data_IF_461303479031
#
_entry.id   IF_461303479031
#
_cell.length_a   1.000
_cell.length_b   1.000
_cell.length_c   1.000
_cell.angle_alpha   90.00
_cell.angle_beta   90.00
_cell.angle_gamma   90.00
#
_symmetry.space_group_name_H-M   'P 1'
#
loop_
_entity.id
_entity.type
_entity.pdbx_description
1 polymer ?
#
# COMPACT_ATOMS: atom_id res chain seq x y z
N UNK A 1 -5.02 -25.11 13.26
CA UNK A 1 -4.44 -23.73 12.77
C UNK A 1 -4.29 -23.32 10.95
N UNK A 2 -5.45 -22.48 10.77
CA UNK A 2 -5.28 -22.78 9.21
C UNK A 2 -4.21 -21.74 8.61
N UNK A 3 -2.63 -22.27 8.60
CA UNK A 3 -1.59 -21.48 8.15
C UNK A 3 -1.76 -21.19 6.67
N UNK A 4 -1.54 -19.62 6.18
CA UNK A 4 -1.83 -19.59 4.73
C UNK A 4 -0.41 -20.54 4.40
N UNK A 5 -0.28 -21.31 3.04
CA UNK A 5 0.48 -21.90 2.47
C UNK A 5 1.00 -21.53 1.45
N UNK A 6 2.07 -21.45 0.72
CA UNK A 6 3.25 -21.18 -0.43
C UNK A 6 1.38 -21.61 -1.54
N UNK A 7 0.84 -22.73 -1.91
CA UNK A 7 -0.02 -22.68 -2.34
C UNK A 7 -1.39 -22.09 -2.74
N UNK A 8 -1.85 -21.53 -1.23
CA UNK A 8 -2.86 -20.78 -1.08
C UNK A 8 -2.40 -19.27 -1.54
N UNK A 9 -0.96 -18.51 -0.41
CA UNK A 9 -0.38 -17.31 -1.27
C UNK A 9 -1.07 -17.67 -2.60
N UNK A 10 -0.65 -18.63 -3.69
CA UNK A 10 -0.51 -18.49 -5.18
C UNK A 10 -2.47 -18.60 -5.81
N UNK A 11 -3.03 -19.15 -5.20
CA UNK A 11 -4.00 -18.97 -5.25
C UNK A 11 -5.22 -17.84 -5.61
N UNK A 12 -4.60 -17.24 -3.95
CA UNK A 12 -5.18 -16.21 -3.89
C UNK A 12 -4.69 -14.94 -4.81
N UNK A 13 -3.12 -14.70 -5.30
CA UNK A 13 -2.66 -14.11 -5.84
C UNK A 13 -3.37 -13.85 -7.35
N UNK A 14 -3.47 -15.02 -7.98
CA UNK A 14 -4.23 -15.58 -9.17
C UNK A 14 -5.87 -15.04 -9.14
N UNK A 15 -6.39 -15.56 -8.26
CA UNK A 15 -7.97 -14.85 -7.88
C UNK A 15 -8.32 -14.12 -8.87
N UNK A 16 -8.91 -14.17 -10.11
CA UNK A 16 -9.26 -12.75 -10.99
C UNK A 16 -10.45 -12.29 -10.07
N UNK A 17 -11.18 -12.12 -9.08
CA UNK A 17 -12.04 -11.44 -8.51
C UNK A 17 -11.03 -10.19 -7.62
N UNK A 18 -10.75 -9.16 -8.40
CA UNK A 18 -9.96 -8.27 -7.46
C UNK A 18 -10.60 -7.90 -5.99
N UNK A 19 -12.06 -7.70 -5.91
CA UNK A 19 -12.57 -7.20 -4.59
C UNK A 19 -12.00 -8.78 -3.61
N UNK A 20 -12.18 -9.97 -3.88
CA UNK A 20 -12.57 -11.28 -2.75
C UNK A 20 -10.79 -11.23 -3.00
N UNK A 21 -10.38 -10.98 -3.97
CA UNK A 21 -8.15 -10.84 -3.76
C UNK A 21 -7.75 -10.35 -2.72
N UNK A 22 -8.52 -8.96 -2.91
CA UNK A 22 -7.83 -8.06 -1.74
C UNK A 22 -8.63 -8.56 -0.16
N UNK A 23 -9.46 -8.39 -0.24
CA UNK A 23 -9.93 -9.51 1.09
C UNK A 23 -9.33 -10.32 1.56
N UNK A 24 -8.98 -11.63 0.49
CA UNK A 24 -7.87 -12.60 0.80
C UNK A 24 -6.57 -12.19 1.51
N UNK A 25 -6.29 -11.41 0.58
CA UNK A 25 -4.76 -11.05 0.99
C UNK A 25 -4.74 -10.02 2.64
N UNK A 26 -5.68 -9.33 2.90
CA UNK A 26 -5.89 -8.65 4.17
C UNK A 26 -5.78 -9.47 5.28
N UNK A 27 -6.82 -10.74 5.18
CA UNK A 27 -7.33 -11.75 5.71
C UNK A 27 -5.19 -12.80 6.48
N UNK A 28 -5.04 -12.85 5.29
CA UNK A 28 -3.53 -13.68 4.95
C UNK A 28 -2.80 -13.11 6.05
N UNK A 29 -2.30 -11.37 5.49
CA UNK A 29 -1.38 -10.76 6.03
C UNK A 29 -1.73 -11.08 7.97
N UNK A 30 -2.79 -10.66 8.29
CA UNK A 30 -3.41 -11.25 9.05
C UNK A 30 -3.42 -12.56 10.51
N UNK A 31 -3.02 -13.46 9.32
CA UNK A 31 -2.88 -14.77 9.67
C UNK A 31 -1.33 -15.23 9.97
N UNK A 32 -0.43 -14.40 9.04
CA UNK A 32 1.08 -14.35 8.92
C UNK A 32 1.19 -13.69 9.95
N UNK A 33 0.42 -12.45 10.45
CA UNK A 33 1.34 -11.74 12.20
C UNK A 33 0.81 -12.25 13.11
N UNK A 34 -0.47 -13.43 12.87
CA UNK A 34 -0.75 -14.15 14.42
C UNK A 34 0.36 -15.53 14.33
N UNK A 35 0.40 -15.93 13.51
CA UNK A 35 1.51 -16.98 13.28
C UNK A 35 3.17 -16.73 13.79
N UNK A 36 3.37 -15.31 13.18
CA UNK A 36 4.84 -14.85 13.59
C UNK A 36 4.89 -14.14 15.05
N UNK A 37 3.74 -13.79 16.11
CA UNK A 37 3.57 -13.40 17.37
C UNK A 37 3.81 -14.54 17.78
N UNK A 38 3.47 -15.58 17.60
CA UNK A 38 4.02 -16.76 18.20
C UNK A 38 5.21 -16.84 18.80
N UNK A 39 5.65 -17.04 17.44
CA UNK A 39 7.51 -16.92 17.64
C UNK A 39 8.35 -16.04 18.49
N UNK A 40 7.75 -14.44 18.18
CA UNK A 40 8.40 -13.63 18.92
C UNK A 40 8.42 -13.51 20.01
N UNK A 41 7.31 -13.88 20.81
CA UNK A 41 6.98 -13.81 21.83
C UNK A 41 6.23 -13.17 22.58
N UNK A 42 4.99 -12.63 21.84
CA UNK A 42 4.04 -10.95 21.82
C UNK A 42 4.18 -9.44 22.06
N UNK A 43 5.36 -9.69 21.74
CA UNK A 43 6.32 -8.16 21.60
C UNK A 43 6.23 -7.30 20.95
N UNK A 44 7.17 -7.76 19.96
CA UNK A 44 7.00 -7.28 18.70
C UNK A 44 6.55 -7.49 17.87
N UNK A 45 5.86 -6.75 16.50
CA UNK A 45 5.16 -6.85 15.64
C UNK A 45 5.73 -7.20 14.48
N UNK A 46 5.55 -8.18 13.06
CA UNK A 46 6.27 -8.14 11.65
C UNK A 46 5.55 -7.68 11.29
N UNK A 47 5.81 -7.37 9.71
CA UNK A 47 5.83 -6.17 8.41
C UNK A 47 4.38 -6.11 8.25
N UNK A 48 3.93 -7.86 8.39
CA UNK A 48 2.44 -8.41 8.52
C UNK A 48 1.61 -7.54 9.30
N UNK A 49 1.91 -7.08 9.76
CA UNK A 49 1.06 -6.79 10.95
C UNK A 49 0.67 -5.37 10.42
N UNK A 50 1.87 -4.43 9.84
CA UNK A 50 1.28 -3.37 9.35
C UNK A 50 0.72 -3.37 8.08
N UNK A 51 1.06 -4.33 7.34
CA UNK A 51 0.28 -4.77 5.84
C UNK A 51 -1.14 -4.83 5.86
N UNK A 52 -1.67 -5.22 7.13
CA UNK A 52 -2.60 -5.85 7.39
C UNK A 52 -3.95 -4.63 6.81
N UNK A 53 -3.58 -3.36 7.35
CA UNK A 53 -4.16 -2.39 7.70
C UNK A 53 -3.99 -1.12 6.56
N UNK A 54 -2.76 -1.09 6.04
CA UNK A 54 -2.43 -0.68 4.54
C UNK A 54 -3.49 -1.60 3.62
N UNK A 55 -3.57 -2.80 3.34
CA UNK A 55 -4.05 -3.60 2.60
C UNK A 55 -5.49 -3.65 2.40
N UNK A 56 -6.00 -3.51 3.71
CA UNK A 56 -7.90 -2.88 4.50
C UNK A 56 -7.93 -1.71 3.72
N UNK A 57 -6.72 -0.60 3.96
CA UNK A 57 -7.39 0.97 3.31
C UNK A 57 -7.19 0.54 1.34
N UNK A 58 -6.47 0.01 0.94
CA UNK A 58 -6.55 -0.25 0.02
C UNK A 58 -7.66 -0.81 -0.86
N UNK A 59 -8.02 -1.93 0.09
CA UNK A 59 -9.80 -2.39 0.20
C UNK A 59 -10.92 -1.35 -0.17
N UNK A 60 -10.68 -0.65 0.48
CA UNK A 60 -11.64 0.70 0.06
C UNK A 60 -11.82 1.28 -1.40
N UNK A 61 -10.98 1.59 -2.18
CA UNK A 61 -10.65 1.80 -3.12
C UNK A 61 -11.45 1.36 -4.10
N UNK A 62 -10.48 -0.26 -3.67
CA UNK A 62 -10.89 -1.41 -4.99
C UNK A 62 -12.48 -1.82 -5.19
N UNK A 63 -13.02 -1.27 -3.77
CA UNK A 63 -14.80 -1.65 -3.84
C UNK A 63 -15.49 -0.09 -3.89
N UNK A 64 -14.39 1.21 -4.62
CA UNK A 64 -14.88 2.29 -4.73
C UNK A 64 -16.12 2.69 -3.87
N UNK A 65 -15.82 2.31 -2.15
CA UNK A 65 -16.30 2.61 -1.08
C UNK A 65 -16.27 4.12 -0.75
N UNK A 66 -15.24 5.05 -0.94
CA UNK A 66 -15.52 6.44 -0.92
C UNK A 66 -14.64 6.96 -2.30
N UNK A 67 -15.77 7.91 -2.98
CA UNK A 67 -15.40 8.62 -3.94
C UNK A 67 -15.18 10.05 -2.67
N UNK A 68 -13.66 10.65 -2.32
CA UNK A 68 -14.12 11.59 -1.70
C UNK A 68 -14.15 12.69 -1.82
N UNK A 69 -14.45 13.65 -0.99
CA UNK A 69 -15.27 14.83 -0.51
C UNK A 69 -14.65 15.61 -1.92
N UNK A 70 -13.53 16.30 -2.12
CA UNK A 70 -12.66 16.44 -3.13
C UNK A 70 -13.30 16.60 -4.45
N UNK A 71 -13.45 14.99 -4.66
CA UNK A 71 -13.87 14.50 -6.09
C UNK A 71 -15.40 14.63 -6.54
N UNK A 72 -16.17 14.85 -5.32
CA UNK A 72 -17.62 14.95 -5.11
C UNK A 72 -17.86 16.47 -5.12
N UNK A 73 -16.85 17.65 -4.54
CA UNK A 73 -16.92 18.56 -4.72
C UNK A 73 -16.65 19.21 -6.45
N UNK A 74 -15.34 18.41 -6.76
CA UNK A 74 -15.27 18.99 -8.41
C UNK A 74 -16.25 18.18 -9.42
N UNK A 75 -17.02 17.02 -8.99
CA UNK A 75 -18.32 17.06 -9.69
C UNK A 75 -19.90 17.64 -9.36
N UNK A 76 -19.56 18.42 -8.68
CA UNK A 76 -20.25 19.35 -8.10
C UNK A 76 -20.24 20.99 -8.84
N UNK A 77 -19.32 21.22 -8.88
CA UNK A 77 -19.06 22.89 -10.36
C UNK A 77 -19.92 22.27 -11.63
N UNK A 78 -20.13 21.26 -11.81
CA UNK A 78 -21.44 20.84 -12.79
C UNK A 78 -22.61 21.96 -12.76
N UNK A 79 -22.72 22.05 -11.49
CA UNK A 79 -23.97 22.43 -10.39
C UNK A 79 -23.92 24.26 -11.13
N UNK A 80 -22.37 24.65 -10.49
CA UNK A 80 -21.99 26.00 -10.45
C UNK A 80 -22.27 26.53 -12.39
N UNK A 81 -21.57 25.68 -13.25
CA UNK A 81 -21.16 26.05 -14.41
C UNK A 81 -22.75 26.65 -15.13
N UNK A 82 -24.19 25.89 -14.28
CA UNK A 82 -25.57 26.50 -14.65
C UNK A 82 -25.22 28.05 -14.29
N UNK A 83 -24.39 28.96 -13.61
CA UNK A 83 -24.36 30.25 -13.75
C UNK A 83 -23.18 31.31 -14.30
N UNK A 84 -22.39 30.42 -14.60
CA UNK A 84 -21.20 30.91 -15.09
C UNK A 84 -21.66 30.67 -16.72
N UNK A 85 -21.99 31.85 -17.76
CA UNK A 85 -22.44 31.72 -19.12
C UNK A 85 -21.44 30.73 -19.92
N UNK A 86 -21.34 29.68 -20.29
CA UNK A 86 -20.54 28.50 -20.91
C UNK A 86 -21.09 29.04 -22.20
N UNK A 87 -20.74 28.85 -23.60
CA UNK A 87 -20.88 28.71 -24.82
C UNK A 87 -21.68 27.02 -24.70
N UNK A 88 -22.80 26.98 -25.60
CA UNK A 88 -23.66 25.51 -25.84
C UNK A 88 -22.60 24.17 -25.85
N UNK A 89 -21.39 24.52 -26.92
CA UNK A 89 -20.73 23.63 -27.18
C UNK A 89 -19.68 22.59 -26.02
N UNK A 90 -19.54 23.94 -25.41
CA UNK A 90 -18.59 23.39 -24.08
C UNK A 90 -19.30 22.66 -23.13
N UNK A 91 -21.03 23.03 -22.92
CA UNK A 91 -21.94 22.13 -21.96
C UNK A 91 -21.70 21.14 -22.77
N UNK A 92 -21.94 20.48 -23.85
CA UNK A 92 -21.99 19.32 -24.82
C UNK A 92 -20.68 18.28 -24.27
N UNK A 93 -20.00 19.39 -24.92
CA UNK A 93 -18.42 18.95 -24.43
C UNK A 93 -17.86 18.47 -23.10
N UNK A 94 -18.73 18.78 -21.75
CA UNK A 94 -18.42 18.64 -20.85
C UNK A 94 -19.16 17.75 -20.09
N UNK A 95 -20.37 17.52 -20.28
CA UNK A 95 -21.49 16.52 -19.29
C UNK A 95 -21.15 15.10 -19.25
N UNK A 96 -21.02 14.14 -20.61
CA UNK A 96 -20.67 13.18 -20.87
C UNK A 96 -19.55 12.93 -21.07
N UNK A 97 -18.97 12.96 -22.02
CA UNK A 97 -17.54 12.95 -22.33
C UNK A 97 -16.79 12.70 -20.67
N UNK A 98 -16.43 13.66 -20.32
CA UNK A 98 -15.38 14.36 -18.78
C UNK A 98 -15.84 13.53 -17.79
N UNK A 99 -17.62 13.11 -17.54
CA UNK A 99 -18.15 12.20 -16.69
C UNK A 99 -17.52 10.72 -16.91
N UNK A 100 -17.48 10.24 -18.14
CA UNK A 100 -16.95 9.07 -19.09
C UNK A 100 -15.65 8.68 -18.52
N UNK A 101 -14.66 9.87 -19.09
CA UNK A 101 -12.90 10.11 -18.38
C UNK A 101 -12.73 9.74 -16.68
N UNK A 102 -13.65 10.50 -15.87
CA UNK A 102 -13.88 10.58 -14.41
C UNK A 102 -13.52 9.12 -14.16
N UNK A 103 -14.47 8.36 -14.78
CA UNK A 103 -15.03 7.14 -14.03
C UNK A 103 -14.01 5.93 -14.75
N UNK A 104 -13.40 6.27 -16.02
CA UNK A 104 -12.18 5.66 -16.50
C UNK A 104 -11.11 5.71 -15.69
N UNK A 105 -10.91 7.12 -15.23
CA UNK A 105 -9.85 6.96 -14.02
C UNK A 105 -9.94 6.49 -12.76
N UNK A 106 -10.97 6.88 -11.94
CA UNK A 106 -11.45 5.65 -11.09
C UNK A 106 -10.98 4.36 -10.98
N UNK A 107 -11.51 3.75 -12.55
CA UNK A 107 -11.57 2.39 -12.35
C UNK A 107 -9.85 2.03 -12.58
N UNK A 108 -9.13 2.97 -13.54
CA UNK A 108 -7.86 2.65 -13.56
C UNK A 108 -6.70 2.47 -12.23
N UNK A 109 -7.38 3.71 -11.63
CA UNK A 109 -6.68 3.79 -10.44
C UNK A 109 -6.82 2.64 -9.28
N UNK A 110 -8.50 2.16 -9.32
CA UNK A 110 -8.73 0.93 -8.59
C UNK A 110 -7.84 -0.19 -9.08
N UNK A 111 -7.55 -0.78 -10.78
CA UNK A 111 -7.22 -1.73 -11.01
C UNK A 111 -5.30 -1.46 -10.47
N UNK A 112 -4.86 -0.60 -10.76
CA UNK A 112 -3.30 -0.40 -10.66
C UNK A 112 -3.14 -0.60 -9.14
N UNK A 113 -4.24 0.15 -8.02
CA UNK A 113 -4.13 -0.35 -6.34
C UNK A 113 -4.30 -2.19 -6.22
N UNK A 114 -5.20 -2.49 -6.69
CA UNK A 114 -5.32 -4.03 -7.01
C UNK A 114 -4.64 -4.87 -7.16
N UNK A 115 -3.41 -4.48 -8.33
CA UNK A 115 -2.61 -4.95 -8.97
C UNK A 115 -1.40 -4.76 -8.33
N UNK A 116 -1.27 -3.60 -8.13
CA UNK A 116 0.16 -3.22 -6.63
C UNK A 116 -0.12 -4.53 -5.45
N UNK A 117 -1.34 -4.23 -4.86
CA UNK A 117 -1.59 -4.96 -3.34
C UNK A 117 -0.82 -6.48 -4.12
N UNK A 118 -1.64 -7.22 -5.09
CA UNK A 118 -1.48 -8.90 -5.48
C UNK A 118 -0.15 -8.85 -5.67
N UNK A 119 0.98 -8.40 -6.54
CA UNK A 119 2.37 -8.01 -6.93
C UNK A 119 3.25 -8.07 -5.36
N UNK A 120 2.92 -7.06 -4.59
CA UNK A 120 3.42 -7.51 -3.41
C UNK A 120 2.88 -8.58 -2.25
N UNK A 121 1.20 -8.65 -2.33
CA UNK A 121 1.20 -10.60 -1.84
C UNK A 121 1.75 -11.39 -2.56
N UNK A 122 1.82 -11.50 -3.60
CA UNK A 122 2.49 -12.62 -4.33
C UNK A 122 3.83 -12.93 -4.41
N UNK A 123 4.47 -12.22 -3.77
CA UNK A 123 6.21 -11.75 -3.15
C UNK A 123 6.10 -12.01 -2.03
N UNK A 124 6.01 -10.90 -1.41
CA UNK A 124 6.66 -11.01 0.39
C UNK A 124 5.36 -12.37 0.82
N UNK A 125 3.92 -12.54 0.19
CA UNK A 125 3.14 -13.58 1.05
C UNK A 125 3.79 -14.91 0.81
N UNK A 126 4.49 -15.37 -0.58
CA UNK A 126 5.37 -16.68 -0.80
C UNK A 126 6.39 -16.31 0.42
N UNK A 127 7.28 -15.51 0.39
CA UNK A 127 8.40 -15.65 1.37
C UNK A 127 7.79 -15.81 2.71
N UNK A 128 6.77 -15.45 3.24
CA UNK A 128 6.75 -15.20 4.77
C UNK A 128 5.83 -17.21 5.08
N UNK A 129 5.21 -17.50 3.62
CA UNK A 129 4.79 -18.74 3.93
C UNK A 129 6.04 -20.30 4.37
N UNK A 130 6.83 -19.64 2.91
CA UNK A 130 8.13 -20.78 2.80
C UNK A 130 8.82 -20.53 4.25
N UNK A 131 8.79 -19.45 4.82
CA UNK A 131 9.37 -18.75 6.46
C UNK A 131 8.88 -19.30 7.74
N UNK A 132 7.35 -19.69 7.54
CA UNK A 132 6.54 -20.23 8.67
C UNK A 132 7.03 -22.03 8.44
N UNK A 133 7.06 -22.23 6.98
CA UNK A 133 7.33 -23.60 7.27
C UNK A 133 8.82 -24.19 8.12
N UNK A 134 9.69 -23.28 7.53
CA UNK A 134 10.93 -23.11 8.09
C UNK A 134 11.03 -23.28 9.33
N UNK A 135 10.38 -22.33 10.35
CA UNK A 135 10.58 -21.73 11.47
C UNK A 135 9.42 -23.21 12.26
N UNK A 136 8.61 -23.85 11.43
CA UNK A 136 8.11 -24.97 12.37
C UNK A 136 8.37 -26.25 12.41
N UNK A 137 9.68 -26.45 11.17
CA UNK A 137 10.21 -27.49 10.87
C UNK A 137 10.89 -28.26 12.21
N UNK A 138 11.35 -27.23 12.74
CA UNK A 138 12.61 -26.97 13.73
C UNK A 138 12.41 -26.77 15.01
N UNK A 139 12.79 -27.69 16.22
CA UNK A 139 12.71 -26.73 17.51
C UNK A 139 14.11 -26.02 18.10
N UNK A 140 14.28 -25.20 17.01
CA UNK A 140 16.02 -24.34 17.59
C UNK A 140 16.60 -23.95 16.30
N UNK A 141 17.72 -23.51 16.64
CA UNK A 141 18.36 -22.83 15.50
C UNK A 141 18.58 -23.78 14.45
N UNK A 142 18.82 -23.95 13.50
CA UNK A 142 19.04 -24.42 12.18
C UNK A 142 19.92 -23.55 11.09
N UNK A 143 21.19 -23.20 11.29
CA UNK A 143 21.63 -22.43 10.35
C UNK A 143 21.52 -23.22 8.83
N UNK A 144 21.96 -24.28 8.98
CA UNK A 144 21.73 -25.01 7.43
C UNK A 144 20.30 -24.80 6.43
N UNK A 145 19.28 -24.57 6.93
CA UNK A 145 17.75 -24.47 6.80
C UNK A 145 17.64 -23.03 6.37
N UNK A 146 18.46 -22.54 6.80
CA UNK A 146 18.52 -20.68 6.84
C UNK A 146 19.49 -20.51 5.60
N UNK A 147 20.32 -21.08 5.85
CA UNK A 147 21.59 -20.68 4.74
C UNK A 147 20.23 -21.16 3.46
N UNK A 148 20.07 -22.30 3.00
CA UNK A 148 19.38 -22.70 2.00
C UNK A 148 17.89 -22.06 1.59
N UNK A 149 17.50 -21.31 2.59
CA UNK A 149 16.55 -20.19 2.87
C UNK A 149 16.40 -19.24 2.18
N UNK A 150 17.83 -18.01 2.60
CA UNK A 150 18.45 -17.28 2.30
C UNK A 150 18.87 -17.04 1.06
N UNK A 151 19.44 -18.52 0.34
CA UNK A 151 20.48 -18.85 -1.35
C UNK A 151 19.35 -18.30 -2.16
N UNK A 152 18.07 -19.09 -1.95
CA UNK A 152 16.71 -18.60 -3.00
C UNK A 152 16.52 -17.29 -2.92
N UNK A 153 16.75 -16.11 -2.08
CA UNK A 153 16.36 -14.64 -1.77
C UNK A 153 17.48 -13.96 -2.36
N UNK A 154 18.36 -14.46 -2.76
CA UNK A 154 19.77 -13.47 -3.33
C UNK A 154 19.84 -13.21 -4.86
N UNK A 155 19.06 -14.39 -5.36
CA UNK A 155 18.30 -14.00 -7.09
C UNK A 155 17.25 -13.32 -7.04
N UNK A 156 16.74 -12.45 -6.26
CA UNK A 156 15.68 -11.88 -6.67
C UNK A 156 16.10 -10.48 -7.14
N UNK A 157 15.72 -10.03 -8.37
CA UNK A 157 16.22 -9.25 -9.11
C UNK A 157 16.06 -7.72 -8.47
N UNK A 158 15.03 -7.41 -7.87
CA UNK A 158 14.87 -6.16 -6.78
C UNK A 158 15.75 -6.29 -5.64
N UNK A 159 16.33 -5.88 -5.29
CA UNK A 159 16.40 -6.06 -3.70
C UNK A 159 16.96 -7.25 -3.09
N UNK A 160 17.55 -7.90 -3.64
CA UNK A 160 17.90 -9.36 -2.94
C UNK A 160 18.72 -9.30 -2.05
N UNK A 161 19.62 -8.63 -2.12
CA UNK A 161 20.74 -8.17 -0.37
C UNK A 161 19.66 -8.02 0.24
N UNK A 162 18.88 -7.03 0.60
CA UNK A 162 18.05 -6.32 1.59
C UNK A 162 16.71 -7.11 2.16
N UNK A 163 16.79 -8.37 1.08
CA UNK A 163 15.69 -9.21 1.53
C UNK A 163 16.30 -10.08 2.02
N UNK A 164 17.34 -10.60 1.90
CA UNK A 164 18.40 -11.55 2.73
C UNK A 164 18.73 -11.05 4.05
N UNK A 165 19.18 -10.36 4.09
CA UNK A 165 19.33 -9.29 5.34
C UNK A 165 17.82 -9.42 6.54
N UNK A 166 16.93 -8.64 6.29
CA UNK A 166 15.86 -9.02 6.91
C UNK A 166 15.76 -9.95 7.42
N UNK A 167 15.38 -11.04 6.35
CA UNK A 167 15.22 -12.51 7.35
C UNK A 167 16.25 -13.05 8.03
N UNK A 168 17.58 -12.97 7.69
CA UNK A 168 18.66 -12.83 8.33
C UNK A 168 18.44 -12.44 10.70
N UNK A 169 18.28 -10.91 9.71
CA UNK A 169 17.41 -9.88 11.49
C UNK A 169 16.33 -10.70 11.73
N UNK A 170 15.43 -11.38 11.05
CA UNK A 170 13.86 -11.85 11.73
C UNK A 170 14.41 -13.22 12.13
N UNK A 171 14.98 -14.14 11.65
CA UNK A 171 15.17 -15.55 12.10
C UNK A 171 16.52 -15.22 13.48
N UNK A 172 17.69 -14.26 13.37
CA UNK A 172 17.72 -14.44 14.65
C UNK A 172 17.30 -13.30 15.99
N UNK A 173 16.47 -12.68 15.52
CA UNK A 173 15.06 -11.97 16.21
C UNK A 173 14.18 -13.08 17.15
N UNK A 174 14.05 -14.35 15.96
CA UNK A 174 12.75 -15.06 16.89
C UNK A 174 13.87 -16.13 18.08
N UNK A 175 15.47 -15.80 18.41
CA UNK A 175 16.37 -16.80 19.21
C UNK A 175 16.74 -15.65 20.39
N UNK A 176 16.63 -14.74 20.20
CA UNK A 176 17.38 -13.51 20.84
C UNK A 176 16.67 -13.69 22.02
N UNK A 177 17.21 -13.38 22.93
CA UNK A 177 17.10 -13.14 24.51
C UNK A 177 16.99 -11.88 25.79
N UNK A 178 17.48 -10.74 24.80
CA UNK A 178 17.56 -9.63 24.95
C UNK A 178 16.60 -8.73 24.51
N UNK A 179 15.62 -8.52 25.24
CA UNK A 179 14.47 -7.54 24.58
C UNK A 179 14.90 -6.25 23.37
N UNK A 180 15.96 -6.03 24.23
CA UNK A 180 16.19 -4.29 23.49
C UNK A 180 16.84 -4.81 22.20
N UNK A 181 17.85 -6.20 22.03
CA UNK A 181 18.14 -6.35 20.85
C UNK A 181 17.36 -7.47 19.97
N UNK A 182 16.75 -7.97 20.40
CA UNK A 182 15.32 -8.44 19.89
C UNK A 182 14.85 -7.76 18.98
N UNK A 183 14.19 -6.31 20.09
CA UNK A 183 12.98 -5.45 19.22
C UNK A 183 13.94 -4.58 17.98
N UNK A 184 15.24 -4.25 18.10
CA UNK A 184 16.23 -3.58 17.47
C UNK A 184 16.20 -4.65 15.79
N UNK A 185 16.50 -6.05 16.19
CA UNK A 185 16.45 -6.86 14.89
C UNK A 185 14.91 -6.82 13.97
N UNK A 186 14.21 -6.96 14.82
CA UNK A 186 12.32 -6.70 14.39
C UNK A 186 12.46 -5.46 13.50
N UNK A 187 12.21 -4.49 14.07
CA UNK A 187 12.71 -3.10 13.57
C UNK A 187 13.23 -2.88 12.48
N UNK A 188 14.93 -3.23 11.72
CA UNK A 188 15.36 -4.00 11.02
C UNK A 188 15.02 -4.63 9.64
N UNK A 189 14.32 -5.27 10.34
CA UNK A 189 13.36 -6.51 9.78
C UNK A 189 12.49 -5.62 8.65
N UNK A 190 11.67 -5.02 9.72
CA UNK A 190 10.58 -4.92 9.16
C UNK A 190 10.64 -3.29 7.66
N UNK A 191 12.01 -2.60 8.55
CA UNK A 191 12.61 -1.58 7.64
C UNK A 191 12.84 -2.20 6.30
N UNK A 192 13.57 -2.98 6.16
CA UNK A 192 13.85 -3.77 4.89
C UNK A 192 13.20 -4.47 4.10
N UNK A 193 12.07 -5.16 4.68
CA UNK A 193 11.30 -5.94 4.12
C UNK A 193 10.01 -4.49 3.61
N UNK A 194 10.19 -3.62 4.20
CA UNK A 194 9.25 -2.30 3.78
C UNK A 194 10.16 -1.92 2.66
N UNK A 195 11.20 -1.48 2.65
CA UNK A 195 12.07 -1.25 1.31
C UNK A 195 11.93 -1.48 0.52
N UNK A 196 12.41 -3.14 0.90
CA UNK A 196 11.82 -4.16 -0.82
C UNK A 196 10.51 -4.18 -1.31
N UNK A 197 9.53 -3.94 -0.57
CA UNK A 197 7.74 -3.64 -1.14
C UNK A 197 8.06 -2.39 -1.95
N UNK A 198 8.67 -1.04 -1.09
CA UNK A 198 8.58 0.41 -1.36
C UNK A 198 9.42 0.66 -2.75
N UNK A 199 10.58 -0.69 -3.21
CA UNK A 199 11.11 -0.36 -4.63
C UNK A 199 10.20 -1.48 -5.50
N UNK A 200 9.80 -2.48 -5.29
CA UNK A 200 8.75 -2.78 -6.65
C UNK A 200 7.56 -1.95 -6.62
N UNK A 201 6.63 -1.22 -5.59
CA UNK A 201 5.64 -0.80 -6.01
C UNK A 201 5.64 0.56 -6.75
N UNK A 202 6.66 0.92 -7.04
CA UNK A 202 7.59 2.19 -7.54
C UNK A 202 6.93 2.20 -8.86
N UNK A 203 7.24 1.40 -9.89
CA UNK A 203 6.54 0.97 -11.03
C UNK A 203 5.09 1.25 -11.07
N UNK A 204 4.25 0.50 -10.04
CA UNK A 204 2.98 0.24 -10.10
C UNK A 204 2.40 1.91 -9.45
N UNK A 205 2.67 2.25 -8.67
CA UNK A 205 2.55 3.89 -8.29
C UNK A 205 2.75 5.00 -9.63
N UNK A 206 3.87 4.95 -10.53
CA UNK A 206 3.63 5.33 -11.26
C UNK A 206 2.77 5.12 -12.37
N UNK A 207 2.50 4.19 -12.85
CA UNK A 207 1.31 3.80 -13.92
C UNK A 207 -0.25 4.35 -12.89
N UNK A 208 -0.39 3.98 -11.47
CA UNK A 208 -1.57 4.86 -11.15
C UNK A 208 -1.96 6.07 -11.19
N UNK A 209 -0.79 6.92 -10.96
CA UNK A 209 -0.48 8.84 -11.14
C UNK A 209 -0.56 9.15 -12.85
N UNK A 210 -0.13 8.02 -13.33
CA UNK A 210 0.78 9.01 -15.03
C UNK A 210 -0.82 8.65 -15.90
N UNK A 211 -1.17 7.34 -15.69
CA UNK A 211 -1.84 6.69 -16.98
C UNK A 211 -2.67 7.09 -17.18
N UNK A 212 -3.62 7.39 -16.62
CA UNK A 212 -5.18 7.88 -17.14
C UNK A 212 -5.02 9.33 -17.86
N UNK A 213 -3.89 10.56 -17.79
CA UNK A 213 -3.62 11.51 -18.35
C UNK A 213 -3.16 11.45 -19.44
N UNK A 214 -2.52 10.61 -19.77
CA UNK A 214 -1.07 10.19 -21.43
C UNK A 214 -2.60 9.76 -22.32
N UNK A 215 -2.75 8.75 -21.55
CA UNK A 215 -4.28 8.41 -22.49
C UNK A 215 -5.34 8.80 -23.07
N UNK A 216 -5.93 9.49 -22.00
CA UNK A 216 -6.76 10.64 -22.39
C UNK A 216 -6.40 11.63 -23.36
N UNK A 217 -5.41 12.17 -23.63
CA UNK A 217 -4.84 13.33 -24.02
C UNK A 217 -4.19 12.89 -25.62
N UNK A 218 -4.08 11.52 -25.44
CA UNK A 218 -3.42 11.21 -26.57
C UNK A 218 -4.11 10.29 -27.62
N UNK A 219 -5.51 9.86 -27.33
CA UNK A 219 -6.85 9.61 -27.85
C UNK A 219 -8.26 10.23 -27.32
N UNK A 220 -8.05 11.80 -27.93
CA UNK A 220 -9.35 12.11 -27.00
C UNK A 220 -10.89 11.84 -27.05
N UNK A 221 -10.78 10.94 -28.79
CA UNK A 221 -11.97 10.72 -29.17
C UNK A 221 -12.49 9.05 -28.76
N UNK A 222 -11.19 8.06 -28.45
CA UNK A 222 -11.53 7.44 -27.73
C UNK A 222 -12.10 7.34 -26.65
N UNK A 223 -11.51 8.34 -25.89
CA UNK A 223 -11.45 8.44 -24.27
C UNK A 223 -12.56 9.41 -23.57
N UNK A 224 -13.00 10.34 -24.73
CA UNK A 224 -13.58 11.69 -23.79
C UNK A 224 -14.74 11.52 -25.13
N UNK A 225 -14.85 11.57 -26.36
CA UNK A 225 -15.80 11.50 -27.07
C UNK A 225 -15.84 10.89 -28.05
N UNK A 226 -16.42 9.88 -28.20
CA UNK A 226 -16.92 8.53 -29.01
C UNK A 226 -17.62 8.72 -30.69
N UNK A 227 -17.39 9.87 -31.09
CA UNK A 227 -18.29 10.31 -32.48
C UNK A 227 -17.70 9.48 -33.77
N UNK A 228 -18.65 9.15 -34.18
CA UNK A 228 -17.69 8.06 -35.37
C UNK A 228 -17.74 9.32 -36.03
N UNK A 229 -16.47 9.90 -36.53
CA UNK A 229 -15.86 10.97 -37.42
C UNK A 229 -14.98 10.03 -38.53
N UNK A 230 -14.91 11.10 -39.34
CA UNK A 230 -14.05 10.44 -40.52
C UNK A 230 -12.77 11.25 -40.34
N UNK A 231 -11.56 9.96 -40.66
CA UNK A 231 -10.58 10.07 -40.16
C UNK A 231 -9.29 11.70 -40.64
N UNK A 232 -9.89 12.41 -41.53
CA UNK A 232 -9.71 13.83 -41.53
C UNK A 232 -9.81 14.44 -40.38
N UNK A 233 -11.14 14.41 -40.12
CA UNK A 233 -12.07 15.08 -39.39
C UNK A 233 -11.31 14.68 -38.07
N UNK A 234 -11.07 13.58 -37.80
CA UNK A 234 -10.91 12.75 -36.96
C UNK A 234 -9.20 13.62 -35.91
N UNK A 235 -8.24 13.85 -36.43
CA UNK A 235 -7.41 14.86 -36.65
C UNK A 235 -7.07 16.18 -35.67
N UNK A 236 -8.19 16.68 -36.72
CA UNK A 236 -8.26 18.27 -36.29
C UNK A 236 -9.04 18.43 -35.08
N UNK A 237 -10.42 17.64 -34.73
CA UNK A 237 -11.81 17.98 -33.79
C UNK A 237 -10.43 17.29 -32.54
N UNK A 238 -9.40 16.07 -32.36
CA UNK A 238 -8.94 15.82 -31.78
C UNK A 238 -7.99 17.34 -31.02
N UNK A 239 -7.50 17.82 -31.64
CA UNK A 239 -6.52 19.22 -31.45
C UNK A 239 -7.47 20.21 -30.76
N UNK A 240 -8.30 19.74 -31.15
CA UNK A 240 -9.57 21.04 -30.41
C UNK A 240 -10.06 21.07 -29.38
N UNK A 241 -10.38 19.70 -29.47
CA UNK A 241 -10.75 19.01 -28.30
C UNK A 241 -9.55 19.18 -26.83
N UNK A 242 -8.18 18.75 -27.34
CA UNK A 242 -7.18 18.60 -26.19
C UNK A 242 -6.65 19.92 -26.09
N UNK A 243 -7.48 21.69 -26.91
CA UNK A 243 -6.94 22.53 -26.24
C UNK A 243 -8.26 23.17 -25.46
N UNK A 244 -8.95 22.55 -25.47
CA UNK A 244 -10.32 22.81 -24.67
C UNK A 244 -10.55 22.23 -23.16
N UNK A 245 -10.17 20.83 -23.01
CA UNK A 245 -9.90 20.43 -22.44
C UNK A 245 -8.76 19.76 -21.39
N UNK A 246 -8.01 20.16 -21.66
CA UNK A 246 -6.62 19.98 -21.54
C UNK A 246 -5.95 20.74 -20.37
N UNK A 247 -6.28 22.47 -19.72
CA UNK A 247 -6.55 22.82 -18.66
C UNK A 247 -7.63 22.20 -17.61
N UNK A 248 -8.66 21.44 -18.10
CA UNK A 248 -9.38 20.71 -16.79
C UNK A 248 -9.44 19.33 -16.73
N UNK A 249 -8.78 18.69 -17.78
CA UNK A 249 -7.89 17.20 -17.46
C UNK A 249 -7.05 17.07 -16.35
N UNK A 250 -6.13 18.65 -16.73
CA UNK A 250 -4.85 18.40 -15.83
C UNK A 250 -5.19 18.83 -14.37
N UNK A 251 -6.46 19.82 -14.41
CA UNK A 251 -6.50 20.36 -12.76
C UNK A 251 -7.12 19.01 -12.16
N UNK A 252 -8.12 18.14 -13.13
CA UNK A 252 -8.76 16.84 -12.40
C UNK A 252 -7.84 16.00 -11.83
N UNK A 253 -6.49 15.75 -12.54
CA UNK A 253 -5.28 15.03 -12.67
C UNK A 253 -4.95 15.46 -11.65
N UNK A 254 -4.36 16.83 -10.96
CA UNK A 254 -3.93 17.62 -10.09
C UNK A 254 -4.82 17.15 -8.52
N UNK A 255 -6.02 17.12 -8.67
CA UNK A 255 -6.75 16.64 -7.54
C UNK A 255 -7.26 15.07 -7.19
N UNK A 256 -7.34 14.76 -8.10
CA UNK A 256 -6.70 13.11 -8.33
C UNK A 256 -5.95 12.58 -7.79
N UNK A 257 -4.25 13.75 -7.93
CA UNK A 257 -3.24 13.30 -7.69
C UNK A 257 -3.20 13.57 -6.01
N UNK A 258 -3.89 14.43 -6.00
CA UNK A 258 -3.73 14.89 -4.49
C UNK A 258 -4.97 14.62 -3.31
N UNK A 259 -5.65 13.83 -4.18
CA UNK A 259 -6.79 12.91 -3.67
C UNK A 259 -6.42 11.51 -3.50
N UNK A 260 -6.09 10.37 -4.36
CA UNK A 260 -5.09 9.34 -4.48
C UNK A 260 -4.20 9.22 -3.54
N UNK A 261 -3.50 10.57 -3.58
CA UNK A 261 -2.24 10.42 -2.40
C UNK A 261 -3.17 10.81 -0.96
N UNK A 262 -3.37 11.85 -0.46
CA UNK A 262 -4.18 11.88 0.38
C UNK A 262 -4.50 10.37 1.07
N UNK A 263 -5.89 9.34 0.24
CA UNK A 263 -6.08 8.53 0.25
C UNK A 263 -5.58 7.24 0.86
N UNK A 264 -4.27 7.39 -0.35
CA UNK A 264 -3.09 6.15 0.19
C UNK A 264 -2.51 6.67 1.67
N UNK A 265 -2.34 7.36 1.95
CA UNK A 265 -1.66 8.29 2.53
C UNK A 265 -2.30 7.96 4.18
N UNK A 266 -3.71 7.99 4.16
CA UNK A 266 -4.31 7.78 5.13
C UNK A 266 -5.17 6.33 5.24
N UNK A 267 -4.51 6.19 6.08
CA UNK A 267 -5.32 4.48 6.87
C UNK A 267 -6.31 4.37 8.23
N UNK A 268 -7.10 3.90 8.32
CA UNK A 268 -7.10 3.64 9.86
C UNK A 268 -6.69 2.24 10.56
N UNK A 269 -6.30 2.55 11.32
CA UNK A 269 -6.20 1.40 12.25
C UNK A 269 -6.75 1.32 13.83
N UNK A 270 -6.86 -0.12 14.54
CA UNK A 270 -7.19 0.22 15.27
C UNK A 270 -7.41 1.28 17.04
N UNK A 271 -6.57 1.98 16.41
CA UNK A 271 -6.11 3.12 17.24
C UNK A 271 -6.43 4.60 17.10
N UNK A 272 -6.45 4.74 15.34
CA UNK A 272 -6.90 5.92 15.16
C UNK A 272 -6.15 6.20 13.51
N UNK A 273 -6.52 7.28 13.20
CA UNK A 273 -6.19 7.36 11.98
C UNK A 273 -5.02 8.10 11.71
N UNK A 274 -4.23 7.26 10.84
CA UNK A 274 -2.70 7.80 10.34
C UNK A 274 -3.00 8.62 9.19
N UNK A 275 -2.37 10.11 9.15
CA UNK A 275 -2.39 10.50 7.64
C UNK A 275 -0.98 10.95 7.67
N UNK A 276 -0.05 10.12 6.38
CA UNK A 276 1.37 10.19 5.84
C UNK A 276 1.61 11.57 5.51
N UNK A 277 0.88 12.21 5.25
CA UNK A 277 1.43 13.98 4.88
C UNK A 277 1.46 14.91 6.20
N UNK A 278 1.21 14.27 7.50
CA UNK A 278 1.22 14.34 9.01
C UNK A 278 2.92 13.90 9.65
N UNK A 279 3.15 14.73 10.55
CA UNK A 279 4.01 13.50 11.84
C UNK A 279 3.67 12.55 12.69
N UNK A 280 4.21 11.45 12.35
CA UNK A 280 3.99 10.41 13.26
C UNK A 280 3.08 10.80 14.81
N UNK A 281 1.72 10.58 15.15
CA UNK A 281 1.83 11.52 16.51
C UNK A 281 2.45 10.53 17.47
N UNK A 282 2.65 10.95 18.95
CA UNK A 282 2.89 10.16 20.28
C UNK A 282 2.56 8.75 20.19
N UNK A 283 2.77 8.15 20.87
CA UNK A 283 2.27 6.78 21.68
C UNK A 283 1.19 7.42 22.52
N UNK A 284 -0.06 6.49 22.95
CA UNK A 284 -0.79 7.12 23.80
C UNK A 284 -0.14 7.36 25.30
N UNK A 285 0.77 7.07 25.67
CA UNK A 285 2.02 7.58 27.10
C UNK A 285 2.60 8.97 26.99
N UNK A 286 3.00 9.67 25.54
CA UNK A 286 3.26 10.69 25.39
C UNK A 286 4.84 10.21 24.25
N UNK A 287 5.58 9.55 24.31
CA UNK A 287 6.49 8.78 24.23
C UNK A 287 6.42 9.05 22.41
N UNK A 288 7.32 8.89 21.72
CA UNK A 288 8.15 8.76 20.44
C UNK A 288 7.70 7.24 19.84
N UNK A 289 8.52 6.46 20.59
CA UNK A 289 8.89 5.44 20.16
C UNK A 289 8.96 4.27 21.70
N UNK A 290 8.54 3.02 21.21
CA UNK A 290 8.61 2.12 22.38
C UNK A 290 9.99 2.12 23.20
N UNK A 291 10.25 1.63 24.33
CA UNK A 291 11.20 1.89 24.94
C UNK A 291 12.48 1.26 24.69
N UNK A 292 12.17 -0.04 24.23
CA UNK A 292 13.31 -1.10 23.63
C UNK A 292 13.84 -0.06 22.35
N UNK A 293 13.56 0.29 21.80
CA UNK A 293 13.53 1.52 20.19
C UNK A 293 13.92 2.67 20.34
N UNK A 294 13.61 3.37 21.97
CA UNK A 294 13.97 4.79 22.25
C UNK A 294 14.82 5.70 21.26
N UNK A 295 15.98 4.51 21.89
CA UNK A 295 17.54 4.43 21.52
C UNK A 295 18.40 3.09 20.84
N UNK A 296 18.48 3.47 19.90
CA UNK A 296 18.90 1.97 19.10
C UNK A 296 20.66 1.58 19.77
N UNK A 297 21.01 0.76 19.65
CA UNK A 297 22.35 0.11 20.17
C UNK A 297 23.36 -0.39 19.24
N UNK A 298 22.55 -1.27 18.24
CA UNK A 298 22.96 -2.13 16.83
C UNK A 298 23.81 -0.95 16.12
N UNK A 299 24.49 -0.91 16.01
CA UNK A 299 25.28 -0.01 15.14
C UNK A 299 24.65 0.12 13.78
N UNK A 300 24.23 -1.25 12.99
CA UNK A 300 23.94 -1.54 11.66
C UNK A 300 22.44 -1.05 11.72
N UNK A 301 21.49 -1.00 12.88
CA UNK A 301 19.98 -0.12 13.18
C UNK A 301 20.22 1.54 12.55
N UNK A 302 21.39 1.46 13.57
CA UNK A 302 21.45 3.06 13.04
C UNK A 302 21.80 3.57 11.99
N UNK A 303 22.87 2.79 11.38
CA UNK A 303 22.87 3.24 10.18
C UNK A 303 21.93 2.95 8.53
N UNK A 304 21.45 1.87 9.14
CA UNK A 304 20.03 2.01 8.20
C UNK A 304 19.24 3.09 8.34
N UNK A 305 18.72 3.66 9.78
CA UNK A 305 18.03 4.52 9.82
C UNK A 305 18.33 6.05 9.30
N UNK A 306 19.64 6.12 9.60
CA UNK A 306 20.44 7.63 8.72
C UNK A 306 20.45 7.56 7.45
N UNK A 307 19.94 6.15 7.13
CA UNK A 307 20.11 6.47 5.79
C UNK A 307 18.92 6.48 4.60
N UNK A 308 17.72 6.26 5.65
CA UNK A 308 16.40 6.03 5.39
C UNK A 308 15.50 6.74 5.59
N UNK A 309 15.75 7.93 6.75
CA UNK A 309 15.12 8.52 7.46
C UNK A 309 15.88 9.98 7.81
N UNK A 310 14.92 10.97 7.19
CA UNK A 310 15.73 12.69 7.36
C UNK A 310 15.29 13.13 8.65
N UNK A 311 15.19 12.35 9.60
CA UNK A 311 15.16 13.05 11.07
C UNK A 311 14.81 11.39 12.06
N UNK A 312 15.98 10.99 11.99
CA UNK A 312 16.50 9.63 12.34
C UNK A 312 16.22 9.41 14.18
N UNK A 313 15.78 10.41 14.66
CA UNK A 313 15.29 10.54 16.53
C UNK A 313 14.24 11.31 16.75
N UNK A 314 13.66 11.50 15.95
CA UNK A 314 12.29 12.69 15.84
C UNK A 314 11.15 12.34 15.07
N UNK A 315 10.05 11.66 15.67
CA UNK A 315 9.43 11.94 14.95
C UNK A 315 8.81 12.99 14.07
N UNK A 316 9.28 14.37 14.62
CA UNK A 316 9.19 15.50 14.23
C UNK A 316 9.56 15.91 12.60
N UNK A 317 8.76 15.96 11.43
CA UNK A 317 9.28 16.20 10.27
C UNK A 317 9.12 14.73 9.09
N UNK A 318 8.75 13.96 10.01
CA UNK A 318 8.32 12.37 9.59
C UNK A 318 6.96 12.54 7.73
N UNK A 319 6.52 13.49 8.35
CA UNK A 319 5.31 13.62 7.46
C UNK A 319 5.90 13.53 5.68
N UNK A 320 5.33 12.97 5.36
CA UNK A 320 5.86 12.41 3.58
C UNK A 320 5.20 13.82 2.97
N UNK A 321 5.86 14.42 1.94
CA UNK A 321 5.21 15.47 1.30
C UNK A 321 4.51 15.17 -0.32
N UNK A 322 5.33 14.36 -0.59
CA UNK A 322 5.69 13.07 -2.00
C UNK A 322 6.06 12.17 -1.88
N UNK A 323 4.78 11.45 -1.74
CA UNK A 323 4.75 10.35 -1.97
C UNK A 323 5.40 9.24 -3.47
N UNK A 324 5.48 9.92 -3.91
CA UNK A 324 6.09 9.60 -5.26
C UNK A 324 7.69 8.82 -4.98
N UNK A 325 8.26 9.97 -4.10
CA UNK A 325 9.63 10.09 -4.02
C UNK A 325 9.81 8.74 -3.08
N UNK A 326 10.67 7.69 -3.19
CA UNK A 326 10.76 6.80 -2.14
C UNK A 326 11.40 7.55 -1.42
N UNK A 327 12.14 8.21 -1.00
CA UNK A 327 12.79 8.63 0.28
C UNK A 327 12.20 9.45 1.17
N UNK A 328 11.07 9.85 0.37
CA UNK A 328 10.16 10.65 1.40
C UNK A 328 8.66 9.85 1.89
N UNK A 329 8.52 8.69 1.26
CA UNK A 329 8.21 7.20 1.90
C UNK A 329 9.02 6.67 3.13
N UNK A 330 9.83 6.36 2.24
CA UNK A 330 10.78 5.44 3.51
C UNK A 330 10.94 6.17 4.92
N UNK A 331 10.84 7.83 4.66
CA UNK A 331 11.41 8.73 5.82
C UNK A 331 9.93 8.56 7.07
N UNK A 332 8.63 8.34 6.35
CA UNK A 332 7.46 8.11 7.37
C UNK A 332 7.10 6.54 7.54
N UNK A 333 7.94 5.62 6.66
CA UNK A 333 7.49 4.21 6.86
C UNK A 333 8.44 3.87 7.92
N UNK A 334 9.40 4.21 8.24
CA UNK A 334 10.89 3.80 9.25
C UNK A 334 10.40 4.57 10.35
N UNK A 335 10.00 6.03 10.81
CA UNK A 335 9.11 6.25 12.10
C UNK A 335 8.03 5.61 12.63
N UNK A 336 7.19 5.35 11.69
CA UNK A 336 5.87 4.46 11.42
C UNK A 336 5.75 3.01 12.26
N UNK A 337 7.08 2.42 11.27
CA UNK A 337 7.21 1.08 12.03
C UNK A 337 7.50 1.28 13.04
N UNK A 338 9.03 2.12 13.46
CA UNK A 338 9.89 2.10 14.77
C UNK A 338 8.41 2.60 15.97
N UNK A 339 7.61 3.45 16.07
CA UNK A 339 6.82 3.54 16.85
C UNK A 339 6.04 2.66 17.28
N UNK A 340 5.23 2.03 16.28
CA UNK A 340 4.12 1.08 16.15
C UNK A 340 4.60 -0.18 16.45
N UNK A 341 5.64 -0.82 16.25
CA UNK A 341 6.52 -2.07 15.95
C UNK A 341 5.73 -2.95 17.92
N UNK A 342 5.24 -2.13 19.01
CA UNK A 342 5.16 -3.33 19.85
C UNK A 342 3.47 -2.15 20.26
N UNK A 343 2.40 -2.25 19.07
CA UNK A 343 1.22 -1.50 19.50
C UNK A 343 0.49 -2.95 19.10
N UNK A 344 -0.04 -3.67 20.27
CA UNK A 344 -0.49 -4.83 19.85
C UNK A 344 -2.12 -4.63 19.71
N UNK A 345 -2.58 -3.46 19.68
CA UNK A 345 -4.19 -2.90 18.92
C UNK A 345 -3.83 -3.67 17.53
N UNK A 346 -2.54 -3.55 17.03
CA UNK A 346 -2.46 -3.66 15.66
C UNK A 346 -2.66 -4.86 14.94
N UNK A 347 -2.64 -5.94 16.28
CA UNK A 347 -3.26 -7.41 16.24
C UNK A 347 -4.83 -7.68 16.16
N UNK A 348 -5.33 -6.78 16.54
CA UNK A 348 -7.07 -7.23 15.90
C UNK A 348 -7.33 -7.57 14.70
N UNK A 349 -8.51 -7.89 14.60
CA UNK A 349 -8.77 -9.00 13.48
C UNK A 349 -9.54 -7.96 12.66
N UNK A 350 -9.00 -7.71 11.15
CA UNK A 350 -9.73 -7.34 10.40
C UNK A 350 -10.76 -7.27 10.04
N UNK A 351 -11.35 -8.35 10.19
CA UNK A 351 -12.59 -9.00 9.74
C UNK A 351 -13.62 -9.73 11.11
N UNK A 352 -14.62 -9.69 11.08
CA UNK A 352 -15.26 -10.65 11.89
C UNK A 352 -15.08 -12.53 11.86
N UNK A 353 -15.12 -13.16 12.64
CA UNK A 353 -15.17 -13.97 12.29
C UNK A 353 -15.99 -15.13 11.02
N UNK A 354 -17.28 -14.85 10.81
CA UNK A 354 -17.88 -14.99 10.19
C UNK A 354 -17.84 -14.39 8.52
N UNK A 355 -17.10 -13.37 8.79
CA UNK A 355 -16.74 -12.74 7.32
C UNK A 355 -15.53 -13.32 6.70
N UNK A 356 -14.32 -14.01 7.92
CA UNK A 356 -13.04 -14.30 7.75
C UNK A 356 -13.37 -15.54 7.20
N UNK A 357 -14.41 -16.89 7.52
CA UNK A 357 -14.60 -17.59 6.96
C UNK A 357 -15.18 -17.77 5.73
N UNK A 358 -16.14 -16.90 5.13
CA UNK A 358 -16.47 -16.22 3.54
C UNK A 358 -15.20 -15.88 2.98
N UNK A 359 -14.60 -15.00 3.65
CA UNK A 359 -12.99 -14.85 2.36
C UNK A 359 -12.50 -15.91 2.32
N UNK A 360 -11.64 -16.75 3.21
CA UNK A 360 -11.06 -17.41 3.00
C UNK A 360 -11.68 -18.75 2.11
N UNK A 361 -13.41 -19.05 2.00
CA UNK A 361 -13.95 -19.74 1.07
C UNK A 361 -14.20 -18.80 -0.42
N UNK A 362 -13.51 -18.08 -0.61
CA UNK A 362 -13.63 -17.52 -1.61
C UNK A 362 -14.79 -16.73 -1.73
N UNK A 363 -15.41 -16.50 -0.94
CA UNK A 363 -17.13 -15.58 -1.15
C UNK A 363 -16.42 -14.27 -0.43
N UNK A 364 -17.48 -13.02 -1.40
CA UNK A 364 -17.73 -11.91 -0.87
C UNK A 364 -18.63 -11.76 0.45
N UNK A 365 -18.19 -11.77 1.97
CA UNK A 365 -19.09 -11.45 2.80
C UNK A 365 -19.93 -10.18 3.49
N UNK A 366 -21.15 -10.50 3.67
CA UNK A 366 -22.13 -9.54 4.05
C UNK A 366 -21.16 -8.91 5.47
N UNK A 367 -21.95 -6.77 5.03
CA UNK A 367 -21.52 -6.16 6.20
C UNK A 367 -20.79 -5.10 6.19
N UNK A 368 -19.77 -4.27 7.07
CA UNK A 368 -18.76 -3.69 6.16
C UNK A 368 -17.67 -4.24 6.65
N UNK A 369 -17.04 -3.87 5.40
CA UNK A 369 -15.47 -4.97 5.31
C UNK A 369 -14.51 -3.66 5.92
#
# INVERSE_FOLDING_TARGET
SNLTTPERVREVAENPDRVVRNLQITQSYHEFTLAFDEFLGHRDGAWSMFATWVSKQVGHFIRNEEVPEPLRQFLALDVQQRRLGLPPLRRLLLNKPFLTYIRFTVDDVSYHLADGNRLVYANLGALFADFLILLRSHQGPDPMQLDAFLNRLSDDPINGEEIVRAFTHFYHAIFETNPQIKAERMFMTNILIGLHEQVRLQEALDRTFQAPIRRALDDPQRHLIPLPLPSLLRRTSATIIKRLMGPLIRRFEETLQRVITASLLTFATPTGQLDTDQDIPPLPNGDMYPDALKRLTLLEAQDLVNELDYTPNTTRGSGARNWRQLGDRMNYIVDYFRSRQQERALLQAPFTPEQADAIRAGRLPAGPL
#
